data_IF_660894122146
#
_entry.id   IF_660894122146
#
_cell.length_a   1.000
_cell.length_b   1.000
_cell.length_c   1.000
_cell.angle_alpha   90.00
_cell.angle_beta   90.00
_cell.angle_gamma   90.00
#
_symmetry.space_group_name_H-M   'P 1'
#
loop_
_entity.id
_entity.type
_entity.pdbx_description
1 polymer ?
#
# COMPACT_ATOMS: atom_id res chain seq x y z
N UNK A 1 12.55 16.41 -25.54
CA UNK A 1 12.40 15.29 -24.25
C UNK A 1 11.55 15.13 -23.16
N UNK A 2 10.29 14.84 -23.17
CA UNK A 2 9.07 15.42 -21.72
C UNK A 2 9.59 14.46 -21.10
N UNK A 3 10.88 13.89 -20.00
CA UNK A 3 10.47 13.43 -18.73
C UNK A 3 9.43 14.14 -17.68
N UNK A 4 8.02 13.28 -18.10
CA UNK A 4 7.17 13.69 -16.89
C UNK A 4 7.42 12.91 -15.94
N UNK A 5 8.24 13.72 -14.93
CA UNK A 5 8.99 13.19 -13.57
C UNK A 5 7.50 13.31 -12.91
N UNK A 6 6.32 12.43 -12.89
CA UNK A 6 5.37 12.31 -11.96
C UNK A 6 5.70 12.68 -10.40
N UNK A 7 6.37 14.00 -10.12
CA UNK A 7 6.55 14.78 -8.77
C UNK A 7 5.57 14.14 -8.09
N UNK A 8 6.44 13.14 -6.67
CA UNK A 8 5.97 12.31 -5.59
C UNK A 8 5.40 13.90 -5.13
N UNK A 9 4.10 14.02 -5.07
CA UNK A 9 3.39 15.44 -4.36
C UNK A 9 3.67 15.11 -2.49
N UNK A 10 3.81 16.19 -2.01
CA UNK A 10 3.97 15.95 -0.71
C UNK A 10 3.31 15.11 0.32
N UNK A 11 1.86 15.51 0.01
CA UNK A 11 0.50 14.65 0.57
C UNK A 11 0.71 13.08 -0.21
N UNK A 12 1.24 12.46 -1.25
CA UNK A 12 1.94 11.33 -1.95
C UNK A 12 2.52 10.71 -1.43
N UNK A 13 3.58 11.53 -0.67
CA UNK A 13 4.71 11.21 0.14
C UNK A 13 3.96 10.49 1.51
N UNK A 14 3.63 11.41 1.91
CA UNK A 14 2.91 11.33 3.07
C UNK A 14 1.91 10.27 3.63
N UNK A 15 0.78 9.86 2.35
CA UNK A 15 0.32 8.72 2.44
C UNK A 15 1.09 7.21 1.97
N UNK A 16 2.03 7.31 1.23
CA UNK A 16 3.23 5.98 0.87
C UNK A 16 3.86 6.08 2.46
N UNK A 17 4.25 6.95 3.25
CA UNK A 17 5.08 7.37 4.57
C UNK A 17 4.14 6.58 5.70
N UNK A 18 2.84 6.95 6.00
CA UNK A 18 1.92 6.36 6.64
C UNK A 18 1.19 4.55 6.38
N UNK A 19 1.12 4.81 5.09
CA UNK A 19 1.08 2.83 4.67
C UNK A 19 2.36 2.42 4.99
N UNK A 20 3.77 2.60 4.67
CA UNK A 20 4.36 1.95 5.52
C UNK A 20 4.80 1.84 6.90
N UNK A 21 4.25 2.75 7.51
CA UNK A 21 4.41 2.53 8.98
C UNK A 21 3.28 1.75 9.40
N UNK A 22 2.38 1.61 9.52
CA UNK A 22 1.07 0.75 9.08
C UNK A 22 1.76 -0.61 9.07
N UNK A 23 2.21 -0.64 7.97
CA UNK A 23 2.78 -2.38 7.30
C UNK A 23 4.01 -2.47 8.39
N UNK A 24 5.01 -1.93 9.07
CA UNK A 24 5.79 -2.17 10.00
C UNK A 24 5.40 -2.72 11.51
N UNK A 25 4.00 -2.00 11.72
CA UNK A 25 3.53 -1.29 12.82
C UNK A 25 2.19 -3.05 12.66
N UNK A 26 2.42 -3.48 11.63
CA UNK A 26 1.42 -5.21 11.89
C UNK A 26 -0.06 -4.57 11.74
N UNK A 27 -0.37 -3.77 11.56
CA UNK A 27 -1.68 -3.30 11.15
C UNK A 27 -2.40 -3.02 9.86
N UNK A 28 -1.06 -3.43 8.77
CA UNK A 28 -1.91 -3.55 7.15
C UNK A 28 -1.99 -5.48 7.04
N UNK A 29 -2.83 -5.54 7.13
CA UNK A 29 -3.35 -7.37 5.66
C UNK A 29 -2.21 -7.58 4.77
N UNK A 30 -1.35 -8.00 5.02
CA UNK A 30 -0.61 -8.47 4.00
C UNK A 30 -1.04 -9.60 3.71
N UNK A 31 -1.24 -9.93 2.38
CA UNK A 31 -1.79 -11.37 1.69
C UNK A 31 -0.53 -11.74 0.48
N UNK A 32 -0.07 -12.67 0.52
CA UNK A 32 1.21 -13.19 -0.39
C UNK A 32 0.46 -13.23 -1.93
N UNK A 33 -0.65 -13.46 -2.08
CA UNK A 33 -1.39 -13.42 -3.48
C UNK A 33 -2.73 -13.20 -3.23
N UNK A 34 -2.80 -12.59 -4.33
CA UNK A 34 -4.79 -12.16 -4.38
C UNK A 34 -5.51 -13.40 -4.04
N UNK A 35 -5.49 -14.62 -4.53
CA UNK A 35 -6.04 -15.61 -3.83
C UNK A 35 -6.16 -15.64 -2.77
N UNK A 36 -5.02 -15.39 -1.62
CA UNK A 36 -4.95 -15.02 -0.20
C UNK A 36 -5.66 -14.19 0.21
N UNK A 37 -5.74 -12.81 0.12
CA UNK A 37 -6.87 -11.81 0.09
C UNK A 37 -8.22 -12.13 -0.26
N UNK A 38 -8.41 -13.08 -1.28
CA UNK A 38 -9.96 -13.44 -1.12
C UNK A 38 -10.35 -14.48 -0.43
N UNK A 39 -9.97 -15.54 -0.37
CA UNK A 39 -9.86 -16.46 0.49
C UNK A 39 -10.26 -15.73 2.22
N UNK A 40 -9.03 -14.90 2.92
CA UNK A 40 -9.79 -14.45 3.88
C UNK A 40 -11.06 -12.97 4.08
N UNK A 41 -11.08 -12.66 2.64
CA UNK A 41 -12.47 -12.10 2.86
C UNK A 41 -13.52 -12.87 2.60
N UNK A 42 -13.66 -13.99 2.21
CA UNK A 42 -14.68 -14.77 1.82
C UNK A 42 -14.87 -15.85 3.48
N UNK A 43 -13.70 -15.66 4.51
CA UNK A 43 -13.90 -16.44 5.55
C UNK A 43 -14.50 -14.86 6.03
N UNK A 44 -14.75 -14.06 6.40
CA UNK A 44 -15.20 -13.02 7.58
C UNK A 44 -16.70 -13.08 7.43
#
# INVERSE_FOLDING_TARGET
MSTSTYAITPDLQAKLDKAREEHKNGETLCFGTAQDAIAWMETL
#
